data_IF_171603868952
#
_entry.id   IF_171603868952
#
_cell.length_a   1.000
_cell.length_b   1.000
_cell.length_c   1.000
_cell.angle_alpha   90.00
_cell.angle_beta   90.00
_cell.angle_gamma   90.00
#
_symmetry.space_group_name_H-M   'P 1'
#
loop_
_entity.id
_entity.type
_entity.pdbx_description
1 polymer ?
#
# COMPACT_ATOMS: atom_id res chain seq x y z
N UNK A 1 32.44 21.46 8.06
CA UNK A 1 31.00 22.37 8.97
C UNK A 1 30.54 23.32 8.06
N UNK A 2 29.29 23.27 7.41
CA UNK A 2 28.58 24.52 6.99
C UNK A 2 27.65 25.36 7.93
N UNK A 3 28.33 26.24 7.90
CA UNK A 3 27.73 26.89 9.04
C UNK A 3 25.75 27.52 8.63
N UNK A 4 25.03 27.22 9.15
CA UNK A 4 23.82 27.39 8.49
C UNK A 4 23.27 28.44 9.55
N UNK A 5 22.70 29.77 8.54
CA UNK A 5 22.05 30.88 8.77
C UNK A 5 21.00 30.74 9.14
N UNK A 6 20.14 29.90 9.09
CA UNK A 6 18.33 29.61 9.29
C UNK A 6 18.11 28.24 9.80
N UNK A 7 17.26 27.85 10.28
CA UNK A 7 16.34 26.78 10.82
C UNK A 7 16.00 25.98 9.88
N UNK A 8 15.66 24.71 10.10
CA UNK A 8 14.83 23.79 9.16
C UNK A 8 13.91 24.55 8.77
N UNK A 9 13.64 25.07 7.60
CA UNK A 9 12.08 25.57 6.90
C UNK A 9 11.23 24.90 5.97
N UNK A 10 11.56 23.50 6.52
CA UNK A 10 10.29 22.56 4.91
C UNK A 10 8.75 23.14 5.71
N UNK A 11 8.56 23.32 4.42
CA UNK A 11 7.20 23.89 4.69
C UNK A 11 5.92 22.96 5.29
N UNK A 12 5.32 22.99 6.29
CA UNK A 12 3.82 22.85 6.71
C UNK A 12 2.40 23.60 6.92
N UNK A 13 1.61 23.02 6.69
CA UNK A 13 0.46 23.90 6.59
C UNK A 13 0.26 24.98 8.00
N UNK A 14 0.74 24.15 9.30
CA UNK A 14 0.91 25.00 10.84
C UNK A 14 2.21 25.90 10.53
N UNK A 15 3.05 25.51 9.81
CA UNK A 15 4.20 26.05 9.45
C UNK A 15 4.94 26.57 8.25
N UNK A 16 4.06 27.31 7.43
CA UNK A 16 4.14 28.02 5.79
C UNK A 16 5.39 28.32 5.71
N UNK A 17 6.05 27.83 4.95
CA UNK A 17 7.22 29.16 3.96
C UNK A 17 6.60 30.37 3.15
N UNK A 18 7.40 31.21 4.03
CA UNK A 18 6.37 32.56 3.44
C UNK A 18 7.21 33.11 2.05
N UNK A 19 6.43 32.94 1.05
CA UNK A 19 6.69 33.75 0.46
C UNK A 19 5.87 34.89 -0.50
N UNK A 20 6.70 35.44 -1.40
CA UNK A 20 6.27 36.72 -2.36
C UNK A 20 4.56 36.79 -2.54
N UNK A 21 4.10 35.69 -3.34
CA UNK A 21 2.46 35.89 -3.51
C UNK A 21 1.84 35.19 -2.24
N UNK A 22 2.53 34.79 -1.42
CA UNK A 22 1.38 33.59 -0.07
C UNK A 22 2.46 33.09 0.38
N UNK A 23 1.54 32.50 1.52
CA UNK A 23 1.97 30.74 1.68
C UNK A 23 2.01 29.52 1.18
N UNK A 24 3.60 28.80 1.10
CA UNK A 24 3.46 27.72 0.62
C UNK A 24 3.27 26.77 1.60
N UNK A 25 2.73 26.08 1.64
CA UNK A 25 2.49 24.44 2.07
C UNK A 25 2.48 23.40 1.56
N UNK A 26 3.08 21.84 2.42
CA UNK A 26 3.31 20.89 1.60
C UNK A 26 2.41 19.73 2.68
N UNK A 27 2.13 18.61 1.97
CA UNK A 27 0.86 17.88 2.32
C UNK A 27 1.57 16.44 2.95
N UNK A 28 0.85 15.80 3.62
CA UNK A 28 1.43 14.01 3.93
C UNK A 28 0.58 13.27 3.15
N UNK A 29 1.72 12.68 2.09
CA UNK A 29 0.95 11.41 1.49
C UNK A 29 2.19 10.20 1.26
N UNK A 30 1.81 9.76 2.44
CA UNK A 30 3.46 8.80 2.25
C UNK A 30 3.01 7.65 1.15
N UNK A 31 4.07 7.07 0.39
CA UNK A 31 4.55 6.54 -0.62
C UNK A 31 3.73 7.21 -1.56
N UNK A 32 2.86 8.15 -1.63
CA UNK A 32 2.81 9.10 -2.78
C UNK A 32 1.12 8.73 -2.62
N UNK A 33 0.77 7.89 -2.41
CA UNK A 33 -0.97 7.22 -2.21
C UNK A 33 -2.05 8.20 -1.86
N UNK A 34 -2.67 8.22 -3.04
CA UNK A 34 -4.15 9.15 -2.55
C UNK A 34 -5.34 8.48 -3.10
N UNK A 35 -6.29 9.52 -2.98
CA UNK A 35 -8.04 9.05 -3.97
C UNK A 35 -7.58 9.98 -5.00
N UNK A 36 -8.57 10.53 -6.01
CA UNK A 36 -8.90 11.50 -7.05
C UNK A 36 -10.04 12.01 -6.14
N UNK A 37 -10.75 11.47 -4.99
CA UNK A 37 -11.93 12.63 -4.30
C UNK A 37 -11.01 13.25 -3.46
N UNK A 38 -10.11 12.96 -3.02
CA UNK A 38 -9.06 13.86 -2.12
C UNK A 38 -8.41 14.51 -2.98
N UNK A 39 -7.89 14.54 -3.87
CA UNK A 39 -7.01 15.17 -5.01
C UNK A 39 -8.45 16.39 -5.15
N UNK A 40 -9.35 16.06 -5.84
CA UNK A 40 -10.43 17.02 -6.25
C UNK A 40 -10.83 18.10 -4.90
N UNK A 41 -10.91 17.12 -4.12
CA UNK A 41 -10.99 17.86 -2.73
C UNK A 41 -10.37 19.61 -2.39
N UNK A 42 -9.14 18.53 -2.56
CA UNK A 42 -7.33 19.46 -2.54
C UNK A 42 -7.44 20.63 -3.78
N UNK A 43 -7.68 20.28 -4.90
CA UNK A 43 -8.66 21.77 -5.93
C UNK A 43 -9.25 22.25 -5.94
N UNK A 44 -10.25 22.52 -5.20
CA UNK A 44 -11.06 23.20 -4.44
C UNK A 44 -10.65 24.04 -3.61
N UNK A 45 -9.48 23.58 -2.86
CA UNK A 45 -9.22 24.10 -1.79
C UNK A 45 -7.89 25.17 -2.61
N UNK A 46 -7.31 25.20 -3.40
CA UNK A 46 -6.30 25.87 -4.28
C UNK A 46 -6.83 26.49 -5.12
N UNK A 47 -8.52 26.56 -5.44
CA UNK A 47 -9.01 27.34 -6.32
C UNK A 47 -9.37 28.41 -5.34
N UNK A 48 -9.53 27.92 -4.38
CA UNK A 48 -10.62 28.53 -3.28
C UNK A 48 -9.78 29.91 -2.45
N UNK A 49 -8.20 29.31 -2.65
CA UNK A 49 -7.19 29.83 -1.15
C UNK A 49 -6.17 30.30 -2.20
N UNK A 50 -5.90 29.87 -2.92
CA UNK A 50 -4.48 29.78 -3.63
C UNK A 50 -4.36 30.39 -5.08
N UNK A 51 -3.38 29.34 -5.91
CA UNK A 51 -3.16 30.03 -7.37
C UNK A 51 -4.12 29.19 -8.09
N UNK A 52 -4.97 28.08 -7.71
CA UNK A 52 -5.86 27.08 -8.20
C UNK A 52 -5.20 26.52 -8.88
N UNK A 53 -3.86 25.96 -8.47
CA UNK A 53 -3.49 24.53 -8.96
C UNK A 53 -2.87 23.53 -7.61
N UNK A 54 -2.62 22.53 -7.82
CA UNK A 54 -1.86 21.53 -6.78
C UNK A 54 -0.69 21.23 -7.80
N UNK A 55 0.38 20.82 -6.78
CA UNK A 55 1.90 20.96 -7.52
C UNK A 55 2.64 19.89 -6.92
N UNK A 56 2.94 19.22 -7.65
CA UNK A 56 3.91 18.06 -7.41
C UNK A 56 5.18 18.10 -7.28
N UNK A 57 5.66 17.43 -6.45
CA UNK A 57 7.61 17.41 -5.96
C UNK A 57 8.17 16.35 -6.23
N UNK A 58 9.61 16.55 -6.23
CA UNK A 58 10.39 15.11 -6.56
C UNK A 58 10.32 14.43 -5.70
N UNK A 59 9.88 14.76 -4.12
CA UNK A 59 9.67 14.02 -2.77
C UNK A 59 8.36 12.92 -3.14
N UNK A 60 7.27 13.03 -3.95
CA UNK A 60 6.52 12.17 -4.19
C UNK A 60 4.86 12.48 -3.55
N UNK A 61 5.18 13.81 -3.49
CA UNK A 61 4.30 14.64 -2.67
C UNK A 61 3.23 15.94 -3.09
N UNK A 62 2.45 16.65 -2.77
CA UNK A 62 1.62 17.71 -3.17
C UNK A 62 2.61 19.25 -2.55
N UNK A 63 2.30 20.26 -3.20
CA UNK A 63 2.03 21.57 -2.79
C UNK A 63 1.08 22.57 -3.12
N UNK A 64 0.76 23.36 -2.06
CA UNK A 64 -0.50 24.57 -2.44
C UNK A 64 0.28 25.90 -2.32
N UNK A 65 0.00 26.84 -3.30
CA UNK A 65 0.51 27.96 -3.36
C UNK A 65 -0.21 29.07 -3.44
N UNK A 66 0.35 30.01 -2.83
CA UNK A 66 -0.69 31.33 -2.77
C UNK A 66 -1.52 31.82 -1.49
N UNK A 67 -1.43 30.65 -0.16
CA UNK A 67 -2.29 30.64 -0.08
C UNK A 67 -2.08 32.19 1.14
N UNK A 68 -3.70 32.59 1.80
CA UNK A 68 -3.40 33.64 2.21
C UNK A 68 -2.53 33.51 3.86
N UNK A 69 -1.91 34.30 3.89
CA UNK A 69 -1.34 34.62 5.72
C UNK A 69 -1.86 35.89 6.13
N UNK A 70 -2.59 35.62 7.63
CA UNK A 70 -2.62 36.48 8.68
C UNK A 70 -2.05 36.32 9.66
N UNK A 71 -1.05 37.36 10.16
CA UNK A 71 0.08 37.59 11.12
C UNK A 71 0.97 35.94 10.82
N UNK A 72 1.51 36.24 9.45
CA UNK A 72 2.67 34.82 9.32
C UNK A 72 1.96 33.89 9.47
N UNK A 73 0.66 33.26 9.64
CA UNK A 73 0.08 32.31 9.61
C UNK A 73 -1.19 31.40 8.70
N UNK A 74 -1.04 30.81 8.35
CA UNK A 74 -2.43 30.01 7.16
C UNK A 74 -3.61 30.21 8.19
N UNK A 75 -5.11 30.99 7.90
CA UNK A 75 -5.80 31.11 8.10
C UNK A 75 -6.45 29.90 8.87
N UNK A 76 -7.08 29.78 9.96
CA UNK A 76 -8.26 28.19 10.10
C UNK A 76 -8.87 27.88 9.21
N UNK A 77 -9.47 28.55 8.74
CA UNK A 77 -10.74 28.08 7.58
C UNK A 77 -9.80 27.63 6.52
N UNK A 78 -8.68 28.12 5.58
CA UNK A 78 -7.79 27.32 5.27
C UNK A 78 -7.58 26.09 5.34
N UNK A 79 -6.80 26.02 6.78
CA UNK A 79 -6.41 25.05 7.11
C UNK A 79 -7.90 23.31 7.75
N UNK A 80 -8.63 24.15 8.15
CA UNK A 80 -9.82 23.40 8.04
C UNK A 80 -10.36 22.72 6.97
N UNK A 81 -10.12 23.12 5.50
CA UNK A 81 -10.45 23.18 4.50
C UNK A 81 -9.12 22.12 3.99
N UNK A 82 -8.06 22.57 4.09
CA UNK A 82 -6.96 21.22 3.71
C UNK A 82 -7.55 20.19 4.43
N UNK A 83 -7.46 19.99 6.06
CA UNK A 83 -8.25 19.17 6.71
C UNK A 83 -8.94 17.80 6.41
N UNK A 84 -10.28 18.90 6.26
CA UNK A 84 -11.33 18.34 5.28
C UNK A 84 -11.01 17.00 3.95
N UNK A 85 -9.89 17.17 3.38
CA UNK A 85 -9.11 16.56 2.47
C UNK A 85 -8.94 15.48 2.93
N UNK A 86 -8.54 15.46 4.12
CA UNK A 86 -7.90 13.91 4.85
C UNK A 86 -6.08 13.97 4.12
N UNK A 87 -5.51 14.93 4.28
CA UNK A 87 -4.61 14.89 3.33
C UNK A 87 -3.22 15.56 4.39
N UNK A 88 -3.98 16.22 5.29
CA UNK A 88 -3.47 16.68 6.47
C UNK A 88 -2.68 15.82 7.69
N UNK A 89 -1.29 15.95 8.34
CA UNK A 89 -1.00 15.35 8.72
C UNK A 89 -1.83 15.38 10.44
N UNK A 90 -1.43 14.37 11.32
CA UNK A 90 -1.66 14.31 12.72
C UNK A 90 -0.92 15.98 13.13
N UNK A 91 -1.21 16.65 13.99
CA UNK A 91 -0.41 18.29 14.09
C UNK A 91 0.84 17.97 14.76
N UNK A 92 1.19 16.98 15.87
CA UNK A 92 2.06 16.43 16.88
C UNK A 92 3.40 16.20 15.57
N UNK A 93 2.81 15.34 14.29
CA UNK A 93 3.97 15.11 13.49
C UNK A 93 4.20 16.00 11.94
N UNK A 94 3.41 17.07 11.87
CA UNK A 94 3.71 17.41 11.08
C UNK A 94 5.25 17.90 10.38
N UNK A 95 6.33 17.71 11.45
CA UNK A 95 7.48 17.78 10.61
C UNK A 95 8.41 16.55 10.16
N UNK A 96 7.61 15.44 10.23
CA UNK A 96 8.44 14.56 10.17
C UNK A 96 7.62 14.20 8.52
N UNK A 97 8.61 14.33 7.74
CA UNK A 97 7.56 14.47 6.13
C UNK A 97 8.19 13.00 5.14
N UNK A 98 7.72 13.05 4.30
CA UNK A 98 7.15 12.02 3.00
C UNK A 98 7.95 10.52 3.59
N UNK A 99 7.62 9.28 3.52
CA UNK A 99 8.40 7.95 3.07
C UNK A 99 7.73 8.28 1.48
N UNK A 100 9.28 7.96 0.56
CA UNK A 100 9.13 8.00 -0.61
C UNK A 100 9.33 6.63 -0.83
N UNK A 101 8.79 6.06 -1.63
CA UNK A 101 8.43 4.79 -1.71
C UNK A 101 8.45 4.40 -3.36
N UNK A 102 8.74 2.87 -4.02
CA UNK A 102 8.74 3.03 -5.69
C UNK A 102 7.03 2.91 -6.06
N UNK A 103 6.86 3.97 -6.86
CA UNK A 103 5.81 4.40 -7.24
C UNK A 103 5.00 3.36 -7.63
N UNK A 104 5.27 2.36 -8.12
CA UNK A 104 4.27 1.14 -9.10
C UNK A 104 4.66 -0.44 -7.48
N UNK A 105 5.31 0.09 -6.50
CA UNK A 105 4.96 -0.82 -5.46
C UNK A 105 3.78 -1.81 -5.25
N UNK A 106 3.82 -3.02 -5.19
CA UNK A 106 2.52 -3.96 -4.88
C UNK A 106 1.22 -3.73 -6.34
N UNK A 107 1.96 -3.10 -7.37
CA UNK A 107 1.13 -2.26 -8.69
C UNK A 107 1.33 -2.99 -9.76
N UNK A 108 2.96 -3.47 -9.75
CA UNK A 108 3.53 -4.33 -11.40
C UNK A 108 4.92 -4.12 -10.87
N UNK A 109 5.43 -5.24 -11.20
CA UNK A 109 6.88 -5.36 -10.90
C UNK A 109 7.29 -4.94 -9.29
N UNK A 110 8.93 -4.96 -9.34
CA UNK A 110 9.51 -5.16 -8.14
C UNK A 110 9.30 -6.54 -7.10
N UNK A 111 10.06 -6.75 -6.41
CA UNK A 111 9.90 -7.62 -5.51
C UNK A 111 9.69 -8.35 -4.51
N UNK A 112 8.92 -6.88 -3.95
CA UNK A 112 8.11 -6.99 -2.72
C UNK A 112 7.15 -5.97 -2.58
N UNK A 113 6.11 -5.88 -2.04
CA UNK A 113 5.04 -4.89 -1.79
C UNK A 113 5.36 -4.28 -0.51
N UNK A 114 5.96 -3.36 -0.47
CA UNK A 114 6.40 -2.25 0.28
C UNK A 114 4.87 -1.38 1.06
N UNK A 115 3.87 -1.63 0.76
CA UNK A 115 2.98 -0.65 1.10
C UNK A 115 2.67 -1.20 2.30
N UNK A 116 2.86 -2.03 2.78
CA UNK A 116 3.08 -2.59 4.33
C UNK A 116 3.48 -2.19 5.41
N UNK A 117 4.54 -2.17 4.80
CA UNK A 117 5.91 -1.65 5.50
C UNK A 117 5.81 -0.17 5.83
N UNK A 118 5.48 1.10 4.41
CA UNK A 118 5.16 2.09 4.23
C UNK A 118 4.17 2.49 5.43
N UNK A 119 2.97 1.49 5.82
CA UNK A 119 1.76 2.29 7.02
C UNK A 119 2.09 1.55 8.06
N UNK A 120 3.38 0.94 8.43
CA UNK A 120 3.60 0.15 9.52
C UNK A 120 4.63 1.46 9.76
N UNK A 121 5.58 1.97 9.03
CA UNK A 121 6.35 2.71 9.60
C UNK A 121 6.01 3.60 9.52
N UNK A 122 4.95 4.64 9.03
CA UNK A 122 4.10 5.74 9.33
C UNK A 122 3.49 5.68 10.26
N UNK A 123 3.09 4.72 10.76
CA UNK A 123 1.83 4.51 12.01
C UNK A 123 3.11 4.63 13.10
N UNK A 124 4.40 3.80 13.04
CA UNK A 124 5.68 3.69 14.42
C UNK A 124 6.07 5.29 14.61
N UNK A 125 6.51 6.33 13.30
CA UNK A 125 6.48 7.26 13.49
C UNK A 125 5.89 8.17 14.39
N UNK A 126 4.23 8.03 13.61
CA UNK A 126 3.50 9.12 14.81
C UNK A 126 3.54 8.87 16.33
N UNK A 127 3.76 6.97 16.15
CA UNK A 127 3.43 6.56 17.44
C UNK A 127 4.84 6.85 18.37
N UNK A 128 5.80 7.71 17.78
CA UNK A 128 6.77 7.73 18.65
C UNK A 128 7.25 9.53 18.62
N UNK A 129 7.05 9.76 20.13
CA UNK A 129 6.86 11.41 20.09
C UNK A 129 8.44 12.07 20.06
N UNK A 130 9.52 11.23 20.14
CA UNK A 130 10.86 12.02 20.36
C UNK A 130 11.15 11.98 18.29
N UNK A 131 10.27 11.08 17.28
CA UNK A 131 10.15 11.53 16.11
C UNK A 131 9.54 12.25 15.68
N UNK A 132 8.90 13.40 16.13
CA UNK A 132 7.91 14.16 16.07
C UNK A 132 9.23 15.91 15.70
N UNK A 133 10.41 15.14 16.55
CA UNK A 133 11.32 16.27 16.16
C UNK A 133 12.43 16.22 15.38
N UNK A 134 12.15 15.27 14.67
CA UNK A 134 13.34 15.24 13.01
C UNK A 134 12.97 16.30 12.52
N UNK A 135 14.24 16.41 11.40
CA UNK A 135 14.63 17.42 10.44
C UNK A 135 12.99 16.94 9.59
N UNK A 136 12.80 18.00 9.16
CA UNK A 136 11.79 18.54 7.92
C UNK A 136 12.73 17.79 7.15
N UNK A 137 13.75 18.45 6.77
CA UNK A 137 14.56 17.65 5.65
C UNK A 137 15.29 16.04 5.37
N UNK A 138 14.63 15.44 6.51
CA UNK A 138 14.92 13.85 6.84
C UNK A 138 13.98 12.82 5.84
N UNK A 139 15.13 12.08 5.14
CA UNK A 139 14.10 11.58 4.14
C UNK A 139 14.39 9.70 4.43
N UNK A 140 12.91 9.30 4.47
CA UNK A 140 12.75 7.73 4.18
C UNK A 140 12.52 7.50 2.43
N UNK A 141 13.56 6.45 2.03
CA UNK A 141 13.37 6.15 0.82
C UNK A 141 13.59 4.60 0.76
N UNK A 142 12.53 4.01 0.29
CA UNK A 142 11.83 2.16 0.13
C UNK A 142 12.31 2.13 -1.52
N UNK A 143 12.95 1.55 -1.69
CA UNK A 143 12.99 1.09 -2.97
C UNK A 143 12.58 -0.57 -3.07
N UNK A 144 11.75 -0.95 -3.51
CA UNK A 144 11.14 -2.09 -3.78
C UNK A 144 11.93 -3.24 -4.67
N UNK A 145 13.40 -3.25 -4.94
CA UNK A 145 13.84 -3.88 -5.61
C UNK A 145 14.50 -3.53 -6.92
N UNK A 146 13.09 -3.07 -7.75
CA UNK A 146 13.38 -2.55 -8.86
C UNK A 146 14.54 -1.60 -9.66
N UNK A 147 14.83 -0.57 -8.70
CA UNK A 147 15.91 0.22 -8.32
C UNK A 147 15.67 1.77 -8.79
N UNK A 148 14.53 2.17 -9.26
CA UNK A 148 13.64 3.41 -9.61
C UNK A 148 13.57 4.53 -9.00
N UNK A 149 14.22 4.23 -7.59
CA UNK A 149 14.47 5.08 -6.26
C UNK A 149 16.36 5.26 -6.15
N UNK A 150 17.02 3.64 -6.30
CA UNK A 150 18.50 3.98 -6.76
C UNK A 150 19.18 5.58 -6.43
N UNK A 151 19.05 6.10 -7.09
CA UNK A 151 20.05 7.47 -7.46
C UNK A 151 19.16 8.70 -6.26
N UNK A 152 18.27 8.20 -5.31
CA UNK A 152 17.78 8.96 -4.42
C UNK A 152 18.93 8.82 -3.07
N UNK A 153 19.02 9.93 -2.91
CA UNK A 153 19.52 10.27 -1.22
C UNK A 153 18.80 10.12 -0.63
N UNK A 154 19.10 9.18 1.07
CA UNK A 154 17.78 9.15 2.09
C UNK A 154 18.75 9.40 2.95
N UNK A 155 18.35 9.83 3.83
CA UNK A 155 18.62 9.09 5.76
C UNK A 155 18.52 7.92 5.55
N UNK A 156 17.31 7.38 6.27
CA UNK A 156 17.39 6.05 6.15
C UNK A 156 16.39 5.22 5.04
N UNK A 157 16.76 4.19 4.39
CA UNK A 157 15.97 3.50 3.83
C UNK A 157 15.94 2.18 3.68
N UNK A 158 15.46 1.35 2.30
CA UNK A 158 15.46 0.01 2.01
C UNK A 158 15.91 -0.61 0.82
N UNK A 159 16.12 -1.17 0.07
CA UNK A 159 15.87 -2.41 -0.87
C UNK A 159 15.83 -3.30 -1.05
N UNK A 160 14.42 -3.92 -1.19
CA UNK A 160 14.14 -5.20 -1.44
C UNK A 160 14.70 -6.17 -2.59
N UNK A 161 15.51 -7.18 -1.84
CA UNK A 161 16.62 -8.46 -2.30
C UNK A 161 15.62 -9.44 -2.67
N UNK A 162 14.49 -9.63 -1.91
CA UNK A 162 13.40 -10.60 -2.40
C UNK A 162 11.86 -10.26 -1.94
N UNK A 163 11.03 -11.26 -1.73
CA UNK A 163 8.87 -11.14 -1.56
C UNK A 163 9.48 -10.57 0.12
N UNK A 164 10.36 -11.22 0.79
CA UNK A 164 10.23 -11.41 2.43
C UNK A 164 11.97 -10.30 3.13
N UNK A 165 13.14 -10.49 2.00
CA UNK A 165 14.28 -10.06 2.95
C UNK A 165 14.23 -7.90 2.26
N UNK A 166 15.36 -7.39 2.70
CA UNK A 166 15.56 -6.09 2.43
C UNK A 166 17.17 -6.50 2.90
N UNK A 167 17.46 -4.91 2.15
CA UNK A 167 18.62 -4.74 2.91
C UNK A 167 18.28 -3.19 3.35
N UNK A 168 19.16 -2.76 4.13
CA UNK A 168 18.58 -1.37 5.11
C UNK A 168 19.83 -0.30 4.37
N UNK A 169 19.51 0.65 4.27
CA UNK A 169 20.74 2.01 3.78
C UNK A 169 20.54 2.90 4.83
N UNK A 170 21.51 3.61 5.12
CA UNK A 170 21.73 4.35 5.89
C UNK A 170 22.72 5.39 5.64
N UNK A 171 22.00 6.58 5.21
CA UNK A 171 22.82 8.03 4.84
C UNK A 171 22.68 7.40 3.32
N UNK A 172 23.55 8.51 2.66
CA UNK A 172 23.11 8.58 1.22
C UNK A 172 24.56 7.15 0.34
N UNK A 173 25.60 7.18 1.14
CA UNK A 173 26.33 6.08 0.83
C UNK A 173 27.06 4.68 1.46
N UNK A 174 25.97 4.47 2.77
CA UNK A 174 26.27 3.06 3.74
C UNK A 174 24.81 2.53 3.63
N UNK A 175 25.54 1.01 3.70
CA UNK A 175 24.32 -0.17 3.68
C UNK A 175 24.47 -0.45 5.27
N UNK A 176 23.42 -0.79 5.66
CA UNK A 176 22.73 -1.59 6.82
C UNK A 176 22.69 -3.17 6.48
N UNK A 177 22.23 -4.17 7.64
CA UNK A 177 22.16 -5.06 7.51
C UNK A 177 21.12 -5.56 6.44
N UNK A 178 21.28 -6.95 6.09
CA UNK A 178 19.99 -7.85 5.51
C UNK A 178 19.24 -8.28 6.76
N UNK A 179 17.95 -7.99 6.41
CA UNK A 179 17.04 -7.82 7.67
C UNK A 179 15.61 -8.28 7.00
N UNK A 180 14.63 -9.54 7.61
CA UNK A 180 13.00 -9.77 6.78
C UNK A 180 12.56 -8.44 6.48
N UNK A 181 11.99 -8.56 5.47
CA UNK A 181 10.72 -7.24 5.21
C UNK A 181 10.19 -6.93 6.52
N UNK A 182 8.99 -7.77 7.02
CA UNK A 182 8.55 -7.47 8.12
C UNK A 182 8.82 -7.18 9.46
N UNK A 183 10.15 -6.64 9.18
CA UNK A 183 10.99 -6.41 10.53
C UNK A 183 11.19 -4.96 10.60
N UNK A 184 11.65 -4.43 8.98
CA UNK A 184 12.14 -3.67 8.23
C UNK A 184 11.60 -1.87 8.79
N UNK A 185 10.12 -2.37 9.18
CA UNK A 185 9.49 -1.14 9.20
C UNK A 185 9.65 -0.54 10.58
N UNK A 186 10.08 -1.31 11.84
CA UNK A 186 10.48 -1.87 13.52
C UNK A 186 12.10 -1.30 13.31
N UNK A 187 13.19 -1.72 12.47
CA UNK A 187 14.27 -1.41 12.13
C UNK A 187 14.58 0.05 11.82
N UNK A 188 14.32 0.38 10.52
CA UNK A 188 14.21 1.95 10.62
C UNK A 188 13.60 2.70 11.30
N UNK A 189 12.49 2.43 12.09
CA UNK A 189 12.07 3.55 13.22
C UNK A 189 13.57 3.41 14.55
N UNK A 190 13.77 2.28 14.67
CA UNK A 190 14.86 2.52 15.42
C UNK A 190 16.34 3.40 15.41
N UNK A 191 16.43 2.79 14.31
CA UNK A 191 18.05 3.77 13.43
C UNK A 191 17.25 5.08 13.49
N UNK A 192 16.00 5.90 13.33
CA UNK A 192 15.40 7.20 13.55
C UNK A 192 15.99 7.42 14.54
N UNK A 193 15.09 6.91 15.64
CA UNK A 193 15.46 7.08 17.18
C UNK A 193 17.15 7.22 17.43
N UNK A 194 18.17 6.51 17.26
CA UNK A 194 19.00 6.50 17.56
C UNK A 194 19.62 7.57 16.87
N UNK A 195 19.52 8.07 15.80
CA UNK A 195 19.82 9.45 14.53
C UNK A 195 18.96 10.55 15.66
N UNK A 196 17.90 10.37 16.24
CA UNK A 196 17.35 11.80 17.26
C UNK A 196 18.26 11.28 18.19
N UNK A 197 18.93 10.58 18.92
CA UNK A 197 19.65 11.09 20.13
C UNK A 197 20.92 11.41 20.21
N UNK A 198 21.82 11.21 18.77
CA UNK A 198 22.80 11.70 18.34
C UNK A 198 22.91 12.52 18.02
N UNK A 199 22.34 13.48 16.88
CA UNK A 199 22.41 14.46 16.28
C UNK A 199 22.34 15.92 16.77
N UNK A 200 22.42 15.80 18.29
CA UNK A 200 22.92 16.79 18.96
C UNK A 200 21.82 17.93 19.13
N UNK A 201 21.62 19.31 19.12
CA UNK A 201 20.59 20.02 19.57
C UNK A 201 21.37 21.93 19.17
N UNK A 202 20.12 22.45 19.09
CA UNK A 202 20.57 24.17 18.15
C UNK A 202 21.18 24.08 17.12
N UNK A 203 21.64 25.19 16.76
CA UNK A 203 22.07 25.43 15.10
C UNK A 203 22.68 24.43 14.66
N UNK A 204 23.74 23.68 15.46
CA UNK A 204 25.18 22.87 14.87
C UNK A 204 24.28 21.60 14.82
N UNK A 205 23.15 21.25 15.06
CA UNK A 205 22.43 19.87 14.97
C UNK A 205 22.67 19.39 13.44
N UNK A 206 23.26 17.74 13.40
CA UNK A 206 22.68 17.20 12.46
C UNK A 206 21.03 16.95 11.43
N UNK A 207 21.02 18.05 10.11
CA UNK A 207 19.91 17.49 9.12
C UNK A 207 19.87 15.92 8.97
N UNK A 208 20.77 15.91 8.62
CA UNK A 208 21.06 14.29 7.84
C UNK A 208 21.86 13.30 8.53
N UNK A 209 21.61 11.93 8.33
CA UNK A 209 22.54 10.93 8.81
C UNK A 209 24.24 11.22 8.14
N UNK A 210 24.46 11.80 7.12
CA UNK A 210 25.72 11.49 6.48
C UNK A 210 26.53 13.20 7.28
N UNK A 211 25.85 13.66 8.26
CA UNK A 211 26.44 14.70 8.91
C UNK A 211 26.94 14.22 10.33
N UNK A 212 26.39 13.05 10.75
CA UNK A 212 26.85 12.65 11.94
C UNK A 212 28.24 12.08 11.81
N UNK A 213 29.09 12.28 13.11
CA UNK A 213 30.89 12.34 13.44
C UNK A 213 31.44 11.12 12.96
N UNK A 214 30.23 10.35 13.63
CA UNK A 214 30.16 8.49 13.71
C UNK A 214 29.60 8.08 12.38
N UNK A 215 30.61 7.11 11.78
CA UNK A 215 29.92 6.46 10.73
C UNK A 215 29.11 5.13 11.21
N UNK A 216 28.02 4.77 10.77
CA UNK A 216 27.34 3.53 10.91
C UNK A 216 28.25 2.49 10.64
N UNK A 217 28.19 1.14 11.35
CA UNK A 217 28.81 0.03 11.10
C UNK A 217 28.38 -0.18 9.66
N UNK A 218 30.02 -0.46 8.88
CA UNK A 218 29.98 -0.96 7.87
C UNK A 218 29.70 -2.38 7.05
N UNK A 219 28.36 -2.44 6.21
CA UNK A 219 27.96 -3.19 5.54
C UNK A 219 28.25 -3.20 4.10
N UNK A 220 28.53 -4.15 3.14
CA UNK A 220 28.54 -4.61 1.82
C UNK A 220 27.35 -4.73 1.39
N UNK A 221 27.11 -3.65 0.79
CA UNK A 221 26.32 -3.87 -0.57
C UNK A 221 25.85 -5.17 -1.04
N UNK A 222 24.58 -5.91 -1.02
CA UNK A 222 24.06 -7.03 -1.52
C UNK A 222 24.33 -6.85 -2.51
N UNK A 223 24.36 -7.78 -4.42
CA UNK A 223 24.54 -7.81 -5.28
C UNK A 223 23.34 -7.43 -5.68
N UNK A 224 22.10 -7.79 -5.00
CA UNK A 224 21.00 -7.97 -5.28
C UNK A 224 20.42 -6.43 -5.39
N UNK A 225 20.82 -5.98 -4.34
CA UNK A 225 20.40 -3.83 -3.94
C UNK A 225 20.79 -3.26 -4.85
N UNK A 226 21.87 -3.89 -6.11
CA UNK A 226 22.53 -2.45 -7.41
C UNK A 226 21.47 -2.50 -8.34
N UNK A 227 20.74 -2.59 -8.39
CA UNK A 227 19.36 -2.50 -9.54
C UNK A 227 19.29 -0.67 -9.95
N UNK A 228 19.26 -0.62 -11.25
CA UNK A 228 18.63 0.40 -11.25
C UNK A 228 17.99 0.39 -12.71
N UNK A 229 16.77 1.46 -12.48
CA UNK A 229 15.50 1.53 -13.67
C UNK A 229 15.40 2.73 -14.01
N UNK A 230 14.93 3.19 -15.02
CA UNK A 230 14.44 4.73 -15.17
C UNK A 230 12.79 4.48 -15.13
N UNK A 231 12.49 5.77 -15.02
CA UNK A 231 10.57 5.26 -14.93
C UNK A 231 10.44 5.15 -16.43
N UNK A 232 8.81 4.10 -15.77
CA UNK A 232 8.04 3.95 -17.09
C UNK A 232 7.64 4.74 -18.21
N UNK A 233 7.52 4.32 -19.26
CA UNK A 233 7.45 5.75 -20.29
C UNK A 233 5.70 5.79 -19.96
N UNK A 234 4.74 6.78 -20.73
CA UNK A 234 3.65 7.53 -19.89
C UNK A 234 2.42 6.61 -20.92
N UNK A 235 1.54 5.94 -20.55
CA UNK A 235 0.45 5.40 -20.89
C UNK A 235 0.39 3.68 -19.94
N UNK A 236 -0.13 3.05 -20.42
CA UNK A 236 -0.34 1.99 -19.92
C UNK A 236 0.86 1.09 -19.33
N UNK A 237 0.77 0.62 -17.94
CA UNK A 237 2.34 -0.14 -17.87
C UNK A 237 1.61 -1.67 -17.36
N UNK A 238 0.89 -1.55 -17.00
CA UNK A 238 -0.06 -3.10 -16.56
C UNK A 238 -1.26 -2.21 -17.06
N UNK A 239 -2.36 -4.24 -16.92
CA UNK A 239 -3.82 -4.11 -16.56
C UNK A 239 -4.22 -3.32 -15.88
N UNK A 240 -4.53 -2.25 -16.03
CA UNK A 240 -5.38 -1.12 -14.81
C UNK A 240 -4.48 -0.54 -13.94
N UNK A 241 -3.39 -0.53 -14.72
CA UNK A 241 -1.75 0.62 -14.17
C UNK A 241 -1.74 1.52 -15.50
N UNK A 242 -1.57 2.89 -15.10
CA UNK A 242 -1.03 3.42 -16.14
C UNK A 242 -0.40 4.74 -15.39
N UNK A 243 0.64 5.21 -15.99
CA UNK A 243 1.70 6.27 -15.79
C UNK A 243 1.35 7.35 -16.84
N UNK A 244 0.66 8.28 -16.01
CA UNK A 244 -0.18 9.65 -16.15
C UNK A 244 1.00 11.21 -16.32
N UNK A 245 1.34 11.51 -17.16
CA UNK A 245 1.79 12.87 -17.54
C UNK A 245 1.29 13.98 -16.64
N UNK A 246 1.99 14.49 -16.05
CA UNK A 246 1.65 16.05 -15.44
C UNK A 246 2.48 17.31 -15.89
N UNK A 247 1.98 17.89 -16.65
CA UNK A 247 2.44 19.43 -17.14
C UNK A 247 3.36 20.07 -16.38
N UNK A 248 4.42 19.82 -16.23
CA UNK A 248 5.45 20.74 -15.13
C UNK A 248 5.57 20.53 -13.78
N UNK A 249 4.55 19.12 -13.15
CA UNK A 249 4.23 18.68 -12.25
C UNK A 249 2.87 19.83 -11.91
N UNK A 250 2.38 20.45 -12.84
CA UNK A 250 1.26 21.14 -12.26
C UNK A 250 -0.32 20.54 -12.13
N UNK A 251 -0.57 20.25 -11.64
CA UNK A 251 -2.37 19.44 -11.98
C UNK A 251 -3.64 20.45 -11.74
N UNK A 252 -3.67 20.15 -13.13
CA UNK A 252 -5.18 20.49 -13.25
C UNK A 252 -6.27 20.43 -12.99
N UNK A 253 -7.51 20.72 -12.71
CA UNK A 253 -8.80 19.98 -12.32
C UNK A 253 -9.38 19.37 -13.88
N UNK A 254 -9.12 19.88 -14.74
CA UNK A 254 -9.42 19.16 -15.98
C UNK A 254 -8.80 17.51 -16.04
N UNK A 255 -7.70 17.45 -16.00
CA UNK A 255 -6.71 16.29 -15.69
C UNK A 255 -7.43 15.32 -14.40
N UNK A 256 -7.57 16.01 -13.60
CA UNK A 256 -8.26 15.66 -12.16
C UNK A 256 -9.26 14.86 -12.46
N UNK A 257 -10.45 15.12 -13.09
CA UNK A 257 -11.52 14.59 -13.23
C UNK A 257 -11.37 13.54 -14.06
N UNK A 258 -10.74 12.94 -14.63
CA UNK A 258 -10.30 11.86 -15.57
C UNK A 258 -9.79 10.95 -15.24
N UNK A 259 -9.47 10.95 -14.37
CA UNK A 259 -7.74 10.04 -13.52
C UNK A 259 -9.14 8.75 -12.73
N UNK A 260 -8.71 7.89 -12.73
CA UNK A 260 -9.46 6.38 -11.56
C UNK A 260 -9.03 7.16 -9.93
N UNK A 261 -9.61 6.07 -9.41
CA UNK A 261 -10.25 6.46 -7.82
C UNK A 261 -8.37 6.50 -7.23
N UNK A 262 -7.82 5.47 -7.75
CA UNK A 262 -6.47 5.30 -7.21
C UNK A 262 -5.13 6.43 -7.48
N UNK A 263 -4.61 6.62 -6.74
CA UNK A 263 -3.29 7.37 -7.87
C UNK A 263 -2.11 7.11 -6.52
N UNK A 264 -0.91 7.59 -7.05
CA UNK A 264 -0.03 7.35 -6.38
C UNK A 264 1.30 8.76 -7.28
N UNK A 265 1.68 9.42 -6.18
CA UNK A 265 2.53 10.80 -6.59
C UNK A 265 3.55 10.23 -6.92
N UNK A 266 4.26 10.55 -7.97
CA UNK A 266 5.88 9.94 -8.05
C UNK A 266 6.79 10.90 -8.00
N UNK A 267 8.10 10.94 -7.47
CA UNK A 267 9.06 11.44 -7.74
C UNK A 267 9.69 11.96 -8.95
N UNK A 268 9.20 11.67 -9.88
CA UNK A 268 9.23 12.26 -11.09
C UNK A 268 8.53 13.64 -12.15
N UNK A 269 7.19 13.85 -10.94
CA UNK A 269 6.44 14.87 -10.97
C UNK A 269 5.27 14.71 -12.24
N UNK A 270 5.00 13.16 -11.84
CA UNK A 270 3.87 13.08 -12.51
C UNK A 270 3.11 11.91 -11.46
N UNK A 271 1.74 10.93 -12.37
CA UNK A 271 0.61 10.47 -11.09
C UNK A 271 1.23 8.58 -11.91
N UNK A 272 1.13 7.79 -10.93
CA UNK A 272 0.85 6.26 -11.52
C UNK A 272 -0.97 6.30 -11.30
N UNK A 273 -1.67 6.20 -12.00
CA UNK A 273 -3.05 5.96 -11.71
C UNK A 273 -3.66 4.42 -11.66
N UNK A 274 -4.39 3.76 -10.93
CA UNK A 274 -4.53 2.51 -11.12
C UNK A 274 -6.33 1.82 -10.22
N UNK A 275 -6.58 1.17 -10.59
CA UNK A 275 -7.83 0.30 -10.31
C UNK A 275 -7.20 0.36 -8.88
N UNK A 276 -8.29 0.06 -8.00
CA UNK A 276 -8.25 -0.05 -6.51
C UNK A 276 -7.70 -2.08 -6.27
N UNK A 277 -6.53 -1.65 -6.00
CA UNK A 277 -5.43 -2.78 -5.38
C UNK A 277 -6.80 -3.58 -4.03
N UNK A 278 -6.62 -5.06 -4.39
CA UNK A 278 -7.18 -5.99 -3.04
C UNK A 278 -6.19 -5.34 -2.07
N UNK A 279 -6.91 -4.98 -0.53
CA UNK A 279 -6.21 -4.72 0.63
C UNK A 279 -5.14 -5.80 1.10
N UNK A 280 -3.83 -5.21 1.68
CA UNK A 280 -3.03 -6.13 2.17
C UNK A 280 -3.84 -6.66 3.48
N UNK A 281 -5.16 -6.25 4.07
CA UNK A 281 -5.39 -6.75 5.45
C UNK A 281 -6.76 -6.02 4.98
N UNK A 282 -7.90 -7.49 5.43
CA UNK A 282 -9.31 -7.37 5.55
C UNK A 282 -9.60 -7.71 6.77
N UNK A 283 -10.36 -6.45 7.95
CA UNK A 283 -11.02 -6.73 8.83
C UNK A 283 -12.55 -7.39 8.48
N UNK A 284 -12.79 -8.45 9.13
CA UNK A 284 -14.31 -9.04 9.04
C UNK A 284 -15.06 -9.11 10.40
N UNK A 285 -15.13 -8.66 11.22
CA UNK A 285 -15.63 -9.03 12.24
C UNK A 285 -14.56 -9.23 12.83
N UNK A 286 -14.25 -10.64 13.86
CA UNK A 286 -13.41 -10.47 14.79
C UNK A 286 -12.33 -11.56 13.83
N UNK A 287 -12.31 -11.84 12.19
CA UNK A 287 -11.75 -12.57 11.49
C UNK A 287 -10.94 -10.98 11.07
N UNK A 288 -9.51 -11.45 10.58
CA UNK A 288 -8.49 -10.63 9.68
C UNK A 288 -8.21 -11.91 8.60
N UNK A 289 -8.57 -11.20 7.08
CA UNK A 289 -7.71 -11.35 5.82
C UNK A 289 -6.64 -11.06 5.45
N UNK A 290 -5.49 -11.82 5.53
CA UNK A 290 -4.16 -11.28 5.13
C UNK A 290 -3.61 -12.10 4.31
N UNK A 291 -2.78 -11.59 3.27
CA UNK A 291 -2.27 -11.98 1.87
C UNK A 291 -1.60 -13.68 2.67
N UNK A 292 -1.55 -14.19 1.88
CA UNK A 292 -0.69 -15.73 1.95
C UNK A 292 0.37 -15.30 1.67
N UNK A 293 1.09 -15.91 2.90
CA UNK A 293 2.88 -15.87 3.02
C UNK A 293 3.43 -16.95 2.67
N UNK A 294 5.46 -17.36 2.19
CA UNK A 294 5.56 -18.16 2.10
C UNK A 294 4.92 -19.86 3.39
N UNK A 295 4.70 -19.08 4.49
CA UNK A 295 4.71 -19.79 5.38
C UNK A 295 3.56 -20.57 6.15
N UNK A 296 2.53 -19.80 5.37
CA UNK A 296 1.43 -20.61 4.78
C UNK A 296 0.90 -21.78 4.50
N UNK A 297 2.02 -22.84 3.76
CA UNK A 297 1.93 -23.79 3.43
C UNK A 297 1.06 -24.48 4.14
N UNK A 298 1.22 -24.63 4.94
CA UNK A 298 0.61 -26.03 6.02
C UNK A 298 -1.20 -26.06 6.40
N UNK A 299 -1.50 -24.49 6.05
CA UNK A 299 -3.03 -24.27 5.83
C UNK A 299 -3.35 -24.61 4.68
N UNK A 300 -2.69 -24.84 3.00
CA UNK A 300 -3.00 -25.41 2.28
C UNK A 300 -2.86 -26.91 2.80
N UNK A 301 -2.09 -27.25 2.93
CA UNK A 301 -2.10 -28.42 3.64
C UNK A 301 -3.35 -29.07 4.57
N UNK A 302 -3.47 -28.51 5.35
CA UNK A 302 -4.80 -29.13 6.17
C UNK A 302 -5.59 -29.08 5.49
N UNK A 303 -5.72 -28.23 4.66
CA UNK A 303 -7.03 -27.85 3.70
C UNK A 303 -7.32 -28.92 2.79
N UNK A 304 -6.44 -29.87 1.84
CA UNK A 304 -5.92 -30.38 1.29
C UNK A 304 -6.28 -31.81 1.85
N UNK A 305 -6.46 -32.06 3.07
CA UNK A 305 -6.74 -33.16 4.15
C UNK A 305 -8.05 -33.42 4.50
N UNK A 306 -8.67 -32.36 4.41
CA UNK A 306 -10.08 -32.11 4.44
C UNK A 306 -10.74 -32.66 3.29
N UNK A 307 -11.77 -33.85 3.60
CA UNK A 307 -12.28 -34.38 3.02
C UNK A 307 -13.70 -34.03 1.71
N UNK A 308 -14.53 -32.98 2.57
CA UNK A 308 -15.22 -32.23 2.26
C UNK A 308 -14.42 -30.59 1.44
N UNK A 309 -13.37 -30.04 1.44
CA UNK A 309 -12.77 -29.30 1.20
C UNK A 309 -12.29 -29.72 -0.55
N UNK A 310 -11.90 -31.07 -0.33
CA UNK A 310 -11.60 -31.83 -1.78
C UNK A 310 -12.45 -31.72 -2.59
N UNK A 311 -13.68 -32.80 -1.86
CA UNK A 311 -15.14 -32.84 -2.28
C UNK A 311 -15.61 -31.72 -3.36
N UNK A 312 -15.52 -30.45 -2.92
CA UNK A 312 -16.15 -29.31 -3.01
C UNK A 312 -15.58 -28.30 -3.39
N UNK A 313 -14.40 -28.52 -3.95
CA UNK A 313 -13.25 -27.47 -4.22
C UNK A 313 -12.50 -27.76 -4.70
N UNK A 314 -11.77 -26.73 -5.74
CA UNK A 314 -10.55 -27.32 -6.57
C UNK A 314 -9.18 -28.03 -5.55
N UNK A 315 -8.94 -27.92 -4.60
CA UNK A 315 -8.10 -28.32 -3.76
C UNK A 315 -7.69 -29.63 -4.37
N UNK A 316 -6.09 -29.67 -4.41
CA UNK A 316 -6.13 -31.51 -4.56
C UNK A 316 -6.16 -32.12 -3.35
N UNK A 317 -5.93 -33.26 -3.52
CA UNK A 317 -6.25 -33.98 -2.46
C UNK A 317 -4.71 -34.39 -1.64
N UNK A 318 -4.70 -34.56 -0.15
CA UNK A 318 -3.39 -34.88 0.02
C UNK A 318 -2.01 -34.15 0.10
N UNK A 319 -1.86 -33.08 0.16
CA UNK A 319 -0.93 -32.57 -0.63
C UNK A 319 0.25 -32.71 0.42
N UNK A 320 1.41 -33.35 -0.47
CA UNK A 320 2.97 -32.97 0.10
C UNK A 320 3.14 -31.67 0.75
N UNK A 321 4.20 -31.62 1.50
CA UNK A 321 4.83 -30.32 1.85
C UNK A 321 5.12 -29.60 0.74
N UNK A 322 6.13 -30.31 -0.21
CA UNK A 322 6.93 -29.25 -1.39
C UNK A 322 5.43 -29.15 -2.59
N UNK A 323 4.20 -29.83 -2.51
CA UNK A 323 3.38 -29.57 -3.34
C UNK A 323 2.66 -28.61 -2.76
N UNK A 324 2.41 -28.53 -1.33
CA UNK A 324 1.89 -27.21 -0.71
C UNK A 324 2.39 -25.85 -0.82
N UNK A 325 3.98 -26.00 -0.67
CA UNK A 325 4.76 -24.97 -0.57
C UNK A 325 4.39 -24.35 -2.10
N UNK A 326 4.78 -25.15 -3.35
CA UNK A 326 4.73 -24.83 -4.75
C UNK A 326 3.44 -24.14 -5.15
N UNK A 327 2.11 -24.77 -4.30
CA UNK A 327 0.59 -24.02 -4.20
C UNK A 327 0.77 -22.47 -4.49
N UNK A 328 1.13 -22.26 -2.92
CA UNK A 328 1.23 -20.87 -2.22
C UNK A 328 2.37 -20.02 -3.02
N UNK A 329 3.55 -20.60 -3.70
CA UNK A 329 4.13 -19.93 -4.28
C UNK A 329 3.86 -19.78 -5.98
N UNK A 330 2.77 -20.30 -6.59
CA UNK A 330 1.77 -19.93 -7.48
C UNK A 330 1.08 -19.10 -7.50
N UNK A 331 0.52 -18.84 -6.16
CA UNK A 331 -0.90 -18.28 -5.85
C UNK A 331 0.26 -16.18 -5.53
N UNK A 332 0.88 -16.68 -5.10
CA UNK A 332 1.86 -15.44 -4.87
C UNK A 332 2.30 -14.85 -5.88
N UNK A 333 2.78 -15.75 -7.00
CA UNK A 333 3.01 -15.09 -8.73
C UNK A 333 1.70 -14.50 -9.18
N UNK A 334 0.80 -14.77 -9.39
CA UNK A 334 -0.56 -14.87 -9.70
C UNK A 334 -1.00 -13.19 -8.99
N UNK A 335 -0.69 -12.84 -7.72
CA UNK A 335 -1.05 -12.44 -7.31
C UNK A 335 -0.53 -10.71 -7.61
N UNK A 336 1.30 -10.88 -7.67
CA UNK A 336 1.96 -9.82 -8.53
C UNK A 336 1.78 -9.74 -9.67
N UNK A 337 0.70 -11.12 -10.57
CA UNK A 337 0.61 -10.49 -12.22
C UNK A 337 -1.07 -9.68 -11.83
N UNK A 338 -1.32 -9.54 -10.85
CA UNK A 338 -2.99 -8.90 -10.79
C UNK A 338 -4.06 -9.92 -11.16
N UNK A 339 -3.74 -11.05 -11.39
CA UNK A 339 -5.35 -11.81 -11.62
C UNK A 339 -5.64 -12.48 -10.64
N UNK A 340 -4.93 -12.81 -9.21
CA UNK A 340 -5.80 -13.16 -8.27
C UNK A 340 -5.68 -12.78 -7.02
N UNK A 341 -6.21 -12.36 -6.19
CA UNK A 341 -5.77 -12.12 -4.36
C UNK A 341 -6.24 -13.51 -3.66
N UNK A 342 -5.33 -14.03 -3.05
CA UNK A 342 -5.27 -15.07 -1.77
C UNK A 342 -5.26 -14.65 -0.77
N UNK A 343 -5.57 -15.05 0.32
CA UNK A 343 -5.88 -14.19 1.53
C UNK A 343 -5.90 -15.63 2.38
N UNK A 344 -4.96 -15.98 3.57
CA UNK A 344 -5.62 -16.50 4.59
C UNK A 344 -6.38 -15.90 5.72
N UNK A 345 -7.58 -16.74 6.22
CA UNK A 345 -8.44 -15.91 7.08
C UNK A 345 -8.04 -16.47 8.62
N UNK A 346 -7.58 -15.20 9.38
CA UNK A 346 -7.22 -15.61 10.81
C UNK A 346 -8.34 -15.04 12.38
N UNK A 347 -8.50 -15.57 13.38
CA UNK A 347 -8.58 -15.17 13.99
C UNK A 347 -7.56 -15.16 15.34
N UNK A 348 -6.86 -14.02 15.52
CA UNK A 348 -5.95 -13.96 16.29
C UNK A 348 -4.64 -14.75 15.33
N UNK A 349 -4.08 -15.37 15.81
CA UNK A 349 -2.91 -15.96 15.49
C UNK A 349 -3.34 -17.99 14.78
N UNK A 350 -4.73 -17.63 15.08
CA UNK A 350 -5.05 -18.88 14.44
C UNK A 350 -5.75 -19.55 13.02
N UNK A 351 -5.21 -19.78 11.73
CA UNK A 351 -5.74 -20.00 10.94
C UNK A 351 -7.00 -20.84 10.69
N UNK A 352 -7.86 -19.92 10.20
CA UNK A 352 -9.46 -21.13 9.75
C UNK A 352 -9.25 -21.60 8.51
N UNK A 353 -8.46 -21.29 7.72
CA UNK A 353 -9.13 -21.46 6.10
C UNK A 353 -8.11 -20.80 5.05
N UNK A 354 -8.51 -21.00 3.72
CA UNK A 354 -8.02 -19.35 3.20
C UNK A 354 -9.68 -19.29 1.84
N UNK A 355 -9.14 -17.54 1.75
CA UNK A 355 -10.49 -17.35 0.43
C UNK A 355 -9.80 -16.20 -0.22
N UNK A 356 -10.39 -15.71 -1.16
CA UNK A 356 -9.67 -14.85 -1.93
C UNK A 356 -10.54 -14.60 -3.40
N UNK A 357 -10.08 -13.57 -4.10
CA UNK A 357 -11.06 -13.61 -5.30
C UNK A 357 -9.93 -13.83 -6.69
N UNK A 358 -10.45 -14.35 -7.52
CA UNK A 358 -10.18 -14.74 -8.64
C UNK A 358 -10.64 -13.48 -10.00
N UNK A 359 -9.74 -14.08 -11.07
CA UNK A 359 -10.42 -13.08 -12.32
C UNK A 359 -10.46 -11.25 -12.25
N UNK A 360 -9.46 -11.16 -11.44
CA UNK A 360 -9.24 -9.60 -10.74
C UNK A 360 -9.19 -8.56 -11.97
N UNK A 361 -9.17 -9.53 -13.50
CA UNK A 361 -8.85 -8.83 -13.98
C UNK A 361 -10.16 -8.73 -15.34
N UNK A 362 -11.57 -9.21 -14.39
CA UNK A 362 -12.82 -9.01 -15.07
C UNK A 362 -13.35 -8.48 -14.77
N UNK A 363 -14.43 -7.78 -15.04
CA UNK A 363 -15.35 -6.27 -14.57
C UNK A 363 -16.48 -7.33 -13.03
N UNK A 364 -16.71 -8.58 -13.11
CA UNK A 364 -17.05 -9.09 -12.25
C UNK A 364 -16.04 -10.55 -11.83
N UNK A 365 -15.14 -10.11 -10.67
CA UNK A 365 -13.99 -11.10 -10.19
C UNK A 365 -15.19 -12.48 -9.61
N UNK A 366 -14.19 -13.48 -8.98
CA UNK A 366 -14.58 -14.77 -8.38
C UNK A 366 -14.45 -14.51 -7.32
N UNK A 367 -15.44 -14.65 -6.17
CA UNK A 367 -14.88 -15.01 -4.74
C UNK A 367 -14.95 -16.50 -4.91
N UNK A 368 -13.69 -16.48 -3.43
CA UNK A 368 -13.57 -18.54 -3.29
C UNK A 368 -13.18 -18.14 -1.95
N UNK A 369 -13.81 -19.02 -1.19
CA UNK A 369 -13.10 -19.50 0.20
C UNK A 369 -13.40 -21.30 0.12
N UNK A 370 -12.46 -21.50 1.70
CA UNK A 370 -12.39 -23.01 1.89
C UNK A 370 -12.22 -23.28 3.12
N UNK A 371 -12.98 -23.40 4.12
CA UNK A 371 -12.14 -23.39 5.98
C UNK A 371 -11.96 -24.62 6.70
N UNK A 372 -11.27 -24.89 7.13
CA UNK A 372 -10.97 -26.21 8.17
C UNK A 372 -12.09 -26.21 9.03
N UNK A 373 -12.09 -27.22 9.24
CA UNK A 373 -13.41 -28.14 10.03
C UNK A 373 -13.80 -26.91 10.96
N UNK A 374 -13.16 -26.60 11.96
CA UNK A 374 -13.03 -25.81 13.33
C UNK A 374 -13.67 -24.69 13.07
N UNK A 375 -13.69 -23.78 11.81
CA UNK A 375 -14.35 -22.46 11.24
C UNK A 375 -15.74 -22.83 11.02
N UNK A 376 -16.29 -23.68 10.66
CA UNK A 376 -17.54 -24.13 10.23
C UNK A 376 -18.92 -24.10 10.96
N UNK A 377 -19.68 -23.68 10.35
CA UNK A 377 -20.62 -23.50 11.70
C UNK A 377 -21.24 -21.82 12.29
N UNK A 378 -19.48 -21.26 12.39
CA UNK A 378 -19.27 -19.65 12.97
C UNK A 378 -19.52 -18.81 11.98
N UNK A 379 -20.28 -19.04 10.78
CA UNK A 379 -20.62 -17.85 10.16
C UNK A 379 -19.11 -17.37 9.36
N UNK A 380 -18.16 -17.40 9.63
CA UNK A 380 -16.69 -17.25 9.13
C UNK A 380 -16.84 -16.88 7.40
N UNK A 381 -17.24 -17.92 6.63
CA UNK A 381 -17.51 -17.98 5.30
C UNK A 381 -18.47 -16.86 4.64
N UNK A 382 -19.67 -16.82 5.43
CA UNK A 382 -20.41 -15.39 5.07
C UNK A 382 -19.67 -14.30 5.63
N UNK A 383 -19.36 -14.05 6.75
CA UNK A 383 -18.66 -12.60 7.19
C UNK A 383 -17.33 -12.39 5.91
N UNK A 384 -16.42 -13.31 5.38
CA UNK A 384 -15.21 -13.09 5.00
C UNK A 384 -15.93 -13.23 3.10
N UNK A 385 -17.20 -13.28 2.73
CA UNK A 385 -17.83 -13.19 1.58
C UNK A 385 -18.56 -11.58 1.53
N UNK A 386 -18.75 -11.00 2.83
CA UNK A 386 -19.58 -9.90 2.71
C UNK A 386 -18.10 -9.02 2.86
N UNK A 387 -17.54 -9.31 3.31
CA UNK A 387 -16.05 -7.86 3.16
C UNK A 387 -15.12 -7.81 1.75
N UNK A 388 -14.69 -9.46 0.93
CA UNK A 388 -14.27 -9.14 -0.40
C UNK A 388 -15.79 -8.64 -1.04
N UNK A 389 -16.88 -8.94 -1.12
CA UNK A 389 -18.11 -8.21 -1.92
C UNK A 389 -17.85 -6.60 -1.39
N UNK A 390 -17.60 -6.30 -0.11
CA UNK A 390 -18.02 -4.70 0.02
C UNK A 390 -16.29 -4.23 -0.59
N UNK A 391 -15.34 -4.94 -0.57
CA UNK A 391 -13.99 -4.54 -1.06
C UNK A 391 -14.14 -4.28 -2.81
N UNK A 392 -15.24 -5.11 -3.27
CA UNK A 392 -14.84 -5.55 -4.70
C UNK A 392 -16.18 -3.91 -4.82
N UNK A 393 -17.31 -3.87 -4.01
CA UNK A 393 -18.33 -2.29 -4.48
C UNK A 393 -17.18 -1.45 -4.02
N UNK A 394 -16.47 -1.20 -2.77
CA UNK A 394 -15.49 0.04 -2.83
C UNK A 394 -14.51 1.02 -3.93
N UNK A 395 -14.36 -0.53 -4.72
CA UNK A 395 -13.21 -0.34 -5.83
C UNK A 395 -14.31 -0.05 -7.31
N UNK A 396 -15.75 0.15 -7.35
CA UNK A 396 -16.19 0.84 -8.34
C UNK A 396 -16.96 -0.31 -9.27
N UNK A 397 -16.39 -1.93 -8.91
CA UNK A 397 -16.34 -2.90 -9.83
C UNK A 397 -18.23 -2.89 -9.79
N UNK A 398 -19.26 -3.43 -10.72
CA UNK A 398 -20.53 -3.77 -10.61
C UNK A 398 -21.12 -4.71 -9.91
N UNK A 399 -19.92 -5.83 -9.21
CA UNK A 399 -20.48 -6.85 -8.71
C UNK A 399 -19.31 -8.04 -8.13
N UNK A 400 -19.49 -8.93 -7.84
CA UNK A 400 -19.19 -10.31 -7.72
C UNK A 400 -19.77 -11.37 -7.80
N UNK A 401 -19.15 -12.72 -8.43
CA UNK A 401 -19.72 -13.93 -8.43
C UNK A 401 -19.04 -14.76 -7.34
N UNK A 402 -19.87 -16.14 -6.95
CA UNK A 402 -18.99 -17.15 -6.58
C UNK A 402 -19.65 -18.16 -6.85
N UNK A 403 -19.01 -19.36 -7.23
CA UNK A 403 -19.15 -20.76 -7.92
C UNK A 403 -19.06 -21.50 -6.85
N UNK A 404 -20.09 -22.54 -6.82
CA UNK A 404 -20.11 -23.70 -6.00
C UNK A 404 -21.04 -24.98 -6.50
N UNK A 405 -20.47 -26.20 -6.42
CA UNK A 405 -20.79 -27.58 -6.66
C UNK A 405 -22.11 -27.67 -6.61
N UNK A 406 -22.55 -27.95 -7.26
CA UNK A 406 -24.53 -28.20 -7.10
C UNK A 406 -24.56 -29.68 -6.51
N UNK A 407 -25.28 -29.58 -5.33
CA UNK A 407 -26.02 -30.77 -4.25
C UNK A 407 -24.51 -30.00 -2.75
N UNK A 408 -23.61 -28.59 -3.08
CA UNK A 408 -23.40 -28.21 -1.65
C UNK A 408 -24.12 -27.26 -1.05
N UNK A 409 -25.26 -27.63 -0.09
CA UNK A 409 -26.29 -27.05 0.60
C UNK A 409 -25.74 -25.68 1.15
N UNK A 410 -24.40 -26.47 2.28
CA UNK A 410 -23.63 -25.59 3.03
C UNK A 410 -23.59 -24.03 2.55
N UNK A 411 -22.70 -24.25 1.18
CA UNK A 411 -22.39 -23.18 0.43
C UNK A 411 -22.74 -22.18 -0.29
N UNK A 412 -24.09 -23.33 -0.60
CA UNK A 412 -25.49 -22.43 -0.98
C UNK A 412 -26.11 -21.22 -0.31
N UNK A 413 -26.26 -21.71 0.58
CA UNK A 413 -26.25 -21.19 2.16
C UNK A 413 -25.68 -20.13 2.63
N UNK A 414 -24.73 -20.14 2.42
CA UNK A 414 -22.92 -19.04 2.79
C UNK A 414 -23.49 -17.71 1.44
N UNK A 415 -23.56 -18.19 0.31
CA UNK A 415 -24.23 -17.19 -0.61
C UNK A 415 -25.45 -16.10 -0.45
N UNK A 416 -26.68 -17.35 -0.19
CA UNK A 416 -27.28 -16.31 0.28
C UNK A 416 -27.35 -15.55 0.91
N UNK A 417 -27.00 -15.96 2.47
CA UNK A 417 -26.52 -15.41 3.20
C UNK A 417 -25.82 -13.96 3.51
N UNK A 418 -25.15 -13.72 2.39
CA UNK A 418 -23.96 -12.79 1.92
C UNK A 418 -24.64 -12.04 0.81
N UNK A 419 -26.17 -12.40 0.41
CA UNK A 419 -26.68 -11.26 -0.43
C UNK A 419 -26.53 -11.87 -2.07
N UNK A 420 -26.19 -13.02 -2.20
CA UNK A 420 -26.10 -13.10 -3.90
C UNK A 420 -27.31 -13.81 -3.78
N UNK A 421 -27.16 -13.94 -5.47
CA UNK A 421 -28.94 -14.16 -6.14
C UNK A 421 -27.87 -15.52 -6.63
N UNK A 422 -28.53 -16.85 -7.38
CA UNK A 422 -28.27 -17.53 -8.26
C UNK A 422 -28.96 -17.11 -9.38
N UNK A 423 -27.32 -17.00 -10.32
CA UNK A 423 -27.95 -16.29 -11.69
C UNK A 423 -27.83 -17.26 -12.37
N UNK A 424 -27.37 -18.71 -12.57
CA UNK A 424 -27.25 -19.65 -13.74
C UNK A 424 -26.86 -20.96 -12.99
N UNK A 425 -26.95 -21.83 -13.74
CA UNK A 425 -26.67 -23.33 -13.26
C UNK A 425 -25.87 -24.05 -14.58
N UNK A 426 -24.58 -24.58 -14.72
CA UNK A 426 -24.10 -24.72 -16.05
C UNK A 426 -23.07 -26.11 -15.80
N UNK A 427 -22.79 -26.95 -16.67
CA UNK A 427 -21.55 -27.91 -16.96
C UNK A 427 -20.71 -26.88 -17.00
N UNK A 428 -19.31 -27.82 -16.21
CA UNK A 428 -18.31 -27.43 -16.47
C UNK A 428 -17.25 -28.20 -16.05
N UNK A 429 -16.01 -28.52 -16.31
CA UNK A 429 -14.94 -29.25 -15.98
C UNK A 429 -14.62 -29.09 -14.00
N UNK A 430 -14.77 -29.69 -13.13
CA UNK A 430 -14.20 -29.98 -11.91
C UNK A 430 -13.22 -30.97 -11.00
N UNK A 431 -12.22 -30.70 -11.25
CA UNK A 431 -11.39 -31.48 -11.58
C UNK A 431 -10.84 -32.66 -12.31
N UNK A 432 -11.53 -32.11 -13.48
CA UNK A 432 -10.74 -32.95 -14.59
C UNK A 432 -12.30 -34.27 -15.11
N UNK A 433 -13.55 -33.73 -14.18
CA UNK A 433 -14.43 -34.46 -14.05
C UNK A 433 -15.49 -33.28 -14.47
N UNK A 434 -17.02 -33.97 -15.59
CA UNK A 434 -17.64 -32.77 -15.54
C UNK A 434 -18.57 -32.78 -14.80
N UNK A 435 -18.79 -31.43 -13.89
CA UNK A 435 -19.99 -31.56 -12.96
C UNK A 435 -21.05 -30.44 -13.06
N UNK A 436 -22.24 -29.88 -12.45
CA UNK A 436 -22.71 -29.21 -12.37
C UNK A 436 -22.67 -27.61 -11.37
N UNK A 437 -22.58 -26.86 -11.47
CA UNK A 437 -22.36 -25.80 -10.78
C UNK A 437 -23.23 -24.68 -11.04
N UNK A 438 -23.05 -23.94 -9.62
CA UNK A 438 -24.32 -23.12 -9.65
C UNK A 438 -23.07 -21.33 -9.45
N UNK A 439 -23.76 -20.66 -10.60
CA UNK A 439 -22.94 -19.58 -10.43
C UNK A 439 -23.96 -18.80 -9.11
N UNK A 440 -23.44 -18.11 -8.52
CA UNK A 440 -24.15 -16.71 -7.64
C UNK A 440 -23.36 -15.45 -8.21
N UNK A 441 -24.68 -14.80 -7.89
CA UNK A 441 -23.70 -13.03 -8.10
C UNK A 441 -24.67 -12.37 -7.07
N UNK A 442 -23.52 -11.42 -6.86
CA UNK A 442 -23.80 -9.91 -6.14
C UNK A 442 -23.46 -9.05 -7.06
N UNK A 443 -24.64 -8.05 -7.09
CA UNK A 443 -24.60 -6.89 -8.22
C UNK A 443 -24.79 -5.25 -7.04
N UNK A 444 -23.73 -4.36 -7.15
CA UNK A 444 -23.61 -3.82 -6.97
C UNK A 444 -25.11 -2.78 -6.98
N UNK A 445 -26.06 -2.45 -6.13
CA UNK A 445 -27.24 -1.72 -6.36
C UNK A 445 -27.04 0.05 -6.52
#
# INVERSE_FOLDING_TARGET
MTQRTRGDMCPGVLRPWLADDGALVRLRVPGGHLTRTALLALTDVAEAYGDGHVHLTKRANLQLRALPLVDGAVPPAVVEAIRATGLLPHPDHELVRNVLVSPLTGLHGGRADLRPVTAELDQRICATPSLAKLPGRFLFVLDDGRGDLATRTCDLGLVALSADEVQLRIGSTHWGPVVPLHEAAARLTGLARAFQQVRGSGAAAAWHVDELPVAPEPHEADPRALVRSEPPAYGAVAPGVAHVEVGGGVLERKLSLTLPEHLVVTPWKSLVAHASLPPHEIACGPYVLRPVTGDDWRVEQLLSRCPEVVQWTSYPADLSESGARARVARQQERAREGATQRYVIREGDTPLGTCGLGRLDESLPEAVYALLPEARGRGVATAVLGALRDWVAASGRPGVTVVTVEGNTASAAVARRAGFTLAETFEDDHRGSLARLNRWTWTRT
#
